data_IF_960021429404
#
_entry.id   IF_960021429404
#
_cell.length_a   1.000
_cell.length_b   1.000
_cell.length_c   1.000
_cell.angle_alpha   90.00
_cell.angle_beta   90.00
_cell.angle_gamma   90.00
#
_symmetry.space_group_name_H-M   'P 1'
#
loop_
_entity.id
_entity.type
_entity.pdbx_description
1 polymer ?
#
# COMPACT_ATOMS: atom_id res chain seq x y z
N UNK A 1 32.71 11.04 15.63
CA UNK A 1 32.03 10.01 14.47
C UNK A 1 31.07 8.81 14.59
N UNK A 2 31.13 8.04 15.73
CA UNK A 2 30.59 6.94 15.93
C UNK A 2 28.94 7.20 16.56
N UNK A 3 28.50 7.86 17.30
CA UNK A 3 27.44 7.80 17.35
C UNK A 3 25.81 8.56 16.64
N UNK A 4 26.30 9.11 15.71
CA UNK A 4 25.40 9.22 14.69
C UNK A 4 25.47 8.69 13.51
N UNK A 5 26.53 7.45 13.30
CA UNK A 5 26.43 6.41 12.32
C UNK A 5 25.41 5.38 12.37
N UNK A 6 25.54 5.17 13.97
CA UNK A 6 24.81 4.37 15.10
C UNK A 6 23.80 4.14 14.66
N UNK A 7 23.09 5.74 15.15
CA UNK A 7 21.78 6.43 15.35
C UNK A 7 21.31 6.26 14.07
N UNK A 8 21.79 6.46 12.98
CA UNK A 8 21.64 6.63 11.47
C UNK A 8 21.25 4.95 11.41
N UNK A 9 21.77 4.29 11.25
CA UNK A 9 21.74 3.07 11.22
C UNK A 9 19.98 1.85 11.90
N UNK A 10 20.21 2.81 13.21
CA UNK A 10 18.89 1.74 13.90
C UNK A 10 17.82 2.58 13.15
N UNK A 11 17.63 3.90 12.86
CA UNK A 11 16.07 4.23 12.28
C UNK A 11 15.99 4.26 11.21
N UNK A 12 16.88 3.35 10.15
CA UNK A 12 17.04 2.78 9.19
C UNK A 12 16.47 1.76 9.28
N UNK A 13 16.71 1.05 9.89
CA UNK A 13 16.65 -0.67 10.23
C UNK A 13 14.79 -0.70 11.03
N UNK A 14 14.38 0.73 12.20
CA UNK A 14 13.37 0.70 12.44
C UNK A 14 12.39 1.08 11.29
N UNK A 15 12.72 2.05 10.63
CA UNK A 15 11.81 2.01 9.31
C UNK A 15 11.62 0.72 8.19
N UNK A 16 12.44 0.32 8.33
CA UNK A 16 12.32 -0.96 7.27
C UNK A 16 11.38 -2.02 7.91
N UNK A 17 11.09 -2.02 9.59
CA UNK A 17 10.71 -3.03 9.81
C UNK A 17 8.75 -3.00 9.62
N UNK A 18 8.61 -1.43 9.98
CA UNK A 18 7.31 -0.82 10.19
C UNK A 18 6.78 -1.28 8.51
N UNK A 19 7.47 -1.04 7.26
CA UNK A 19 7.04 -1.09 5.93
C UNK A 19 6.73 -2.96 5.60
N UNK A 20 7.82 -3.51 6.44
CA UNK A 20 7.79 -4.58 5.99
C UNK A 20 6.67 -5.64 6.48
N UNK A 21 6.13 -5.26 8.31
CA UNK A 21 5.28 -6.05 8.19
C UNK A 21 4.22 -4.87 7.47
N UNK A 22 3.69 -4.13 7.36
CA UNK A 22 2.77 -3.16 6.93
C UNK A 22 1.25 -3.98 6.15
N UNK A 23 2.08 -4.72 5.15
CA UNK A 23 1.27 -5.60 4.37
C UNK A 23 0.60 -7.09 4.46
N UNK A 24 1.31 -7.50 6.01
CA UNK A 24 0.92 -8.69 6.55
C UNK A 24 -0.72 -8.33 7.22
N UNK A 25 -1.32 -7.32 7.58
CA UNK A 25 -2.81 -7.63 8.47
C UNK A 25 -3.30 -7.31 7.30
N UNK A 26 -3.55 -7.00 5.56
CA UNK A 26 -4.24 -7.32 4.84
C UNK A 26 -4.11 -8.43 4.58
N UNK A 27 -2.79 -9.12 4.14
CA UNK A 27 -2.88 -10.51 4.02
C UNK A 27 -3.66 -11.28 4.97
N UNK A 28 -3.34 -11.21 6.34
CA UNK A 28 -4.24 -11.86 7.04
C UNK A 28 -5.33 -12.05 6.56
N UNK A 29 -6.03 -10.59 6.86
CA UNK A 29 -7.82 -10.25 6.76
C UNK A 29 -8.32 -10.94 5.43
N UNK A 30 -7.90 -10.97 4.34
CA UNK A 30 -8.05 -11.66 3.31
C UNK A 30 -8.01 -12.83 3.40
N UNK A 31 -6.81 -13.91 4.07
CA UNK A 31 -7.24 -15.26 4.13
C UNK A 31 -8.10 -15.43 5.26
N UNK A 32 -8.47 -14.57 6.47
CA UNK A 32 -9.36 -14.68 7.78
C UNK A 32 -10.83 -14.83 6.33
N UNK A 33 -11.15 -13.99 5.88
CA UNK A 33 -12.56 -13.54 5.44
C UNK A 33 -12.47 -14.31 4.09
N UNK A 34 -11.73 -15.21 3.71
CA UNK A 34 -11.87 -15.86 2.47
C UNK A 34 -11.95 -15.21 1.05
N UNK A 35 -11.91 -13.50 1.37
CA UNK A 35 -12.58 -12.88 0.06
C UNK A 35 -11.93 -11.11 -0.03
N UNK A 36 -11.81 -10.74 -1.00
CA UNK A 36 -10.86 -9.55 -1.39
C UNK A 36 -12.00 -8.19 -1.61
N UNK A 37 -13.25 -8.31 -1.41
CA UNK A 37 -13.86 -7.53 -1.98
C UNK A 37 -13.55 -6.38 -1.18
N UNK A 38 -12.90 -5.64 -0.15
CA UNK A 38 -13.00 -4.78 0.07
C UNK A 38 -11.76 -3.96 -0.65
N UNK A 39 -11.06 -4.92 -1.67
CA UNK A 39 -9.45 -3.87 -1.89
C UNK A 39 -10.30 -3.50 -3.37
N UNK A 40 -9.28 -2.52 -3.92
CA UNK A 40 -9.60 -2.03 -5.82
C UNK A 40 -8.61 -3.20 -6.34
N UNK A 41 -9.22 -3.37 -7.51
CA UNK A 41 -8.07 -4.16 -8.50
C UNK A 41 -6.90 -3.05 -8.86
N UNK A 42 -7.18 -2.48 -9.06
CA UNK A 42 -6.00 -0.85 -9.77
C UNK A 42 -5.12 -0.64 -8.32
N UNK A 43 -5.91 -0.70 -7.30
CA UNK A 43 -5.42 0.02 -5.70
C UNK A 43 -3.48 -1.67 -5.83
N UNK A 44 -4.30 -2.82 -5.75
CA UNK A 44 -3.05 -3.88 -6.04
C UNK A 44 -2.43 -4.25 -6.74
N UNK A 45 -2.52 -3.24 -7.90
CA UNK A 45 -2.18 -3.46 -9.14
C UNK A 45 -0.98 -2.71 -8.97
N UNK A 46 -0.96 -1.40 -9.08
CA UNK A 46 -0.21 -0.23 -8.45
C UNK A 46 0.47 -0.32 -7.41
N UNK A 47 -0.14 -0.69 -6.42
CA UNK A 47 0.87 -1.17 -5.42
C UNK A 47 1.76 -2.33 -5.42
N UNK A 48 1.54 -3.50 -6.20
CA UNK A 48 2.59 -4.38 -6.55
C UNK A 48 3.47 -3.64 -7.55
N UNK A 49 3.59 -3.07 -8.50
CA UNK A 49 3.79 -2.15 -9.58
C UNK A 49 5.06 -1.38 -8.96
N UNK A 50 4.19 0.23 -7.70
CA UNK A 50 5.23 0.21 -6.83
C UNK A 50 6.55 -0.20 -6.52
N UNK A 51 6.35 -1.71 -5.83
CA UNK A 51 7.11 -2.25 -5.05
C UNK A 51 8.79 -2.65 -6.16
N UNK A 52 7.92 -3.04 -7.21
CA UNK A 52 8.94 -3.53 -8.33
C UNK A 52 9.54 -2.65 -8.89
N UNK A 53 9.12 -1.29 -9.06
CA UNK A 53 10.11 -0.48 -9.46
C UNK A 53 10.92 -0.22 -8.20
N UNK A 54 10.28 0.01 -6.99
CA UNK A 54 10.89 0.12 -5.65
C UNK A 54 12.29 -0.42 -5.62
N UNK A 55 12.46 -2.16 -5.88
CA UNK A 55 13.28 -3.08 -6.11
C UNK A 55 14.74 -2.65 -7.12
N UNK A 56 14.30 -2.10 -8.30
CA UNK A 56 14.31 -2.18 -9.45
C UNK A 56 15.61 -0.49 -9.24
N UNK A 57 14.95 0.57 -8.41
CA UNK A 57 15.20 1.89 -8.11
C UNK A 57 16.55 1.58 -6.93
N UNK A 58 16.80 0.89 -6.11
CA UNK A 58 17.25 0.65 -5.02
C UNK A 58 18.51 0.04 -5.62
N UNK A 59 18.08 -0.91 -6.62
CA UNK A 59 19.38 -2.12 -6.36
C UNK A 59 20.17 -1.11 -7.80
N UNK A 60 19.47 -0.31 -8.45
CA UNK A 60 20.18 0.41 -9.77
C UNK A 60 21.10 1.58 -9.19
N UNK A 61 20.30 2.62 -8.21
CA UNK A 61 21.54 3.35 -7.38
C UNK A 61 22.13 3.11 -6.28
N UNK A 62 22.59 1.57 -6.12
CA UNK A 62 23.34 0.91 -5.18
C UNK A 62 22.97 1.21 -3.71
N UNK A 63 21.60 1.55 -3.52
CA UNK A 63 20.98 1.71 -1.90
C UNK A 63 21.84 1.05 -0.58
N UNK A 64 21.32 1.74 0.40
CA UNK A 64 22.32 0.64 1.50
C UNK A 64 21.07 -0.81 1.84
N UNK A 65 22.02 -1.63 2.29
CA UNK A 65 21.62 -3.10 2.25
C UNK A 65 20.19 -3.26 3.33
N UNK A 66 19.31 -2.47 4.09
CA UNK A 66 18.61 -2.38 4.97
C UNK A 66 17.29 -2.11 3.77
N UNK A 67 17.76 -0.90 2.98
CA UNK A 67 16.41 -0.99 1.88
C UNK A 67 16.58 -1.62 0.96
N UNK A 68 17.27 -2.30 0.23
CA UNK A 68 17.36 -3.59 -0.72
C UNK A 68 16.77 -4.46 -0.26
N UNK A 69 16.85 -4.64 1.71
CA UNK A 69 16.06 -6.30 1.75
C UNK A 69 14.91 -5.81 2.41
N UNK A 70 14.67 -4.66 2.78
CA UNK A 70 12.71 -3.90 2.74
C UNK A 70 12.12 -4.34 1.47
N UNK A 71 12.49 -3.28 0.31
CA UNK A 71 12.19 -3.95 -0.98
C UNK A 71 12.07 -5.22 -1.43
N UNK A 72 12.55 -5.91 -1.32
CA UNK A 72 12.31 -7.45 -1.61
C UNK A 72 11.36 -8.15 -0.44
N UNK A 73 11.76 -7.67 0.49
CA UNK A 73 10.55 -8.44 1.36
C UNK A 73 9.19 -7.76 1.11
N UNK A 74 9.25 -6.63 0.85
CA UNK A 74 7.71 -6.01 0.66
C UNK A 74 7.34 -6.49 -0.73
N UNK A 75 8.06 -6.68 -1.89
CA UNK A 75 7.42 -7.45 -2.96
C UNK A 75 7.33 -8.72 -2.97
N UNK A 76 7.81 -9.64 -2.07
CA UNK A 76 7.40 -10.89 -1.83
C UNK A 76 5.68 -10.75 -0.72
N UNK A 77 5.88 -9.65 -0.18
CA UNK A 77 4.38 -9.85 0.00
C UNK A 77 3.27 -9.63 -0.24
N UNK A 78 3.27 -8.28 -1.26
CA UNK A 78 2.90 -7.64 -1.83
C UNK A 78 2.61 -8.96 -3.18
N UNK A 79 3.18 -9.65 -3.47
CA UNK A 79 2.97 -10.86 -4.44
C UNK A 79 2.05 -11.36 -3.72
N UNK A 80 1.58 -12.21 -2.40
CA UNK A 80 0.79 -13.03 -1.90
C UNK A 80 -0.79 -12.05 -1.72
N UNK A 81 -0.67 -11.05 -1.77
CA UNK A 81 -1.78 -10.51 -2.02
C UNK A 81 -2.55 -10.06 -3.39
N UNK A 82 -1.68 -10.15 -4.39
CA UNK A 82 -1.87 -10.41 -5.66
C UNK A 82 -2.03 -11.35 -5.80
N UNK A 83 -1.74 -12.64 -5.26
CA UNK A 83 -2.05 -14.01 -5.58
C UNK A 83 -3.51 -14.49 -4.87
N UNK A 84 -3.77 -13.71 -3.93
CA UNK A 84 -4.95 -13.61 -3.09
C UNK A 84 -5.90 -13.17 -3.85
N UNK A 85 -5.72 -12.20 -4.66
CA UNK A 85 -6.75 -11.28 -5.42
C UNK A 85 -7.28 -12.78 -6.55
N UNK A 86 -6.81 -13.67 -7.10
CA UNK A 86 -6.48 -14.40 -7.44
C UNK A 86 -7.50 -15.63 -7.41
N UNK A 87 -6.55 -16.05 -5.55
CA UNK A 87 -7.52 -17.19 -5.22
C UNK A 87 -8.87 -16.97 -4.86
N UNK A 88 -9.12 -15.67 -3.83
CA UNK A 88 -10.48 -15.54 -3.29
C UNK A 88 -11.62 -14.18 -3.58
N UNK A 89 -11.33 -14.04 -5.42
CA UNK A 89 -11.92 -13.04 -6.08
C UNK A 89 -11.98 -13.75 -7.58
N UNK A 90 -12.25 -15.24 -7.28
CA UNK A 90 -12.65 -15.77 -8.53
C UNK A 90 -13.32 -15.70 -8.97
N UNK A 91 -14.72 -14.92 -8.63
CA UNK A 91 -16.17 -14.72 -9.00
C UNK A 91 -16.33 -13.50 -9.09
N UNK A 92 -15.39 -12.53 -8.90
CA UNK A 92 -15.48 -11.06 -9.57
C UNK A 92 -14.44 -11.26 -10.90
N UNK A 93 -13.58 -12.33 -10.97
CA UNK A 93 -12.63 -12.05 -11.91
C UNK A 93 -12.99 -12.33 -13.63
N UNK A 94 -13.22 -11.08 -14.16
CA UNK A 94 -13.86 -10.65 -15.28
C UNK A 94 -12.38 -11.00 -16.11
N UNK A 95 -12.75 -11.17 -18.08
CA UNK A 95 -11.39 -11.21 -18.75
C UNK A 95 -10.39 -10.05 -18.74
N UNK A 96 -11.80 -9.02 -18.50
CA UNK A 96 -10.87 -7.73 -18.39
C UNK A 96 -9.79 -7.38 -17.54
N UNK A 97 -9.98 -7.78 -16.53
CA UNK A 97 -9.06 -7.65 -15.05
C UNK A 97 -8.02 -8.71 -15.52
N UNK A 98 -8.22 -9.79 -15.61
CA UNK A 98 -7.34 -10.95 -16.27
C UNK A 98 -6.01 -9.94 -17.22
N UNK A 99 -6.66 -9.60 -17.88
CA UNK A 99 -5.98 -9.23 -19.52
C UNK A 99 -4.92 -7.87 -18.46
N UNK A 100 -5.74 -6.98 -17.71
CA UNK A 100 -5.19 -5.68 -17.01
C UNK A 100 -3.85 -6.22 -16.07
N UNK A 101 -4.15 -7.38 -15.40
CA UNK A 101 -2.83 -8.01 -14.69
C UNK A 101 -1.49 -8.56 -15.39
N UNK A 102 -2.69 -9.63 -17.08
CA UNK A 102 -1.16 -9.90 -17.77
C UNK A 102 -0.64 -9.19 -18.50
N UNK A 103 -1.07 -8.01 -19.13
CA UNK A 103 -0.27 -7.03 -19.56
C UNK A 103 0.69 -6.19 -18.64
N UNK A 104 0.51 -5.64 -17.62
CA UNK A 104 1.00 -5.25 -16.50
C UNK A 104 2.32 -5.85 -16.39
N UNK A 105 1.94 -7.52 -16.49
CA UNK A 105 3.00 -8.14 -16.20
C UNK A 105 3.93 -8.30 -17.02
N UNK A 106 3.82 -8.13 -18.27
CA UNK A 106 4.42 -8.22 -19.48
C UNK A 106 5.37 -7.20 -19.43
N UNK A 107 4.50 -5.42 -19.30
CA UNK A 107 5.05 -4.53 -19.71
C UNK A 107 6.49 -4.58 -18.13
N UNK A 108 5.98 -4.86 -17.07
CA UNK A 108 6.99 -4.80 -16.01
C UNK A 108 8.20 -5.54 -16.27
N UNK A 109 8.45 -6.85 -17.14
CA UNK A 109 9.44 -7.62 -17.37
C UNK A 109 10.14 -6.70 -18.35
N UNK A 110 9.22 -6.44 -19.42
CA UNK A 110 9.72 -5.13 -20.81
C UNK A 110 10.89 -4.32 -20.27
N UNK A 111 9.75 -3.30 -18.98
CA UNK A 111 11.17 -2.29 -18.25
C UNK A 111 12.37 -3.21 -17.38
N UNK A 112 11.81 -4.44 -17.23
CA UNK A 112 13.10 -4.35 -15.73
C UNK A 112 14.54 -4.93 -17.05
N UNK A 113 13.56 -5.91 -18.33
CA UNK A 113 14.75 -5.66 -18.96
C UNK A 113 15.67 -4.79 -20.08
N UNK A 114 14.76 -3.92 -19.87
CA UNK A 114 15.83 -2.20 -20.75
C UNK A 114 16.09 -1.68 -19.57
N UNK A 115 16.23 -1.81 -18.76
CA UNK A 115 17.07 -1.32 -17.32
C UNK A 115 18.00 -1.79 -16.96
N UNK A 116 18.63 -2.66 -17.20
CA UNK A 116 19.60 -3.82 -17.15
C UNK A 116 20.87 -3.36 -18.21
N UNK A 117 21.00 -2.21 -19.10
CA UNK A 117 21.40 -1.96 -20.27
C UNK A 117 22.26 -0.51 -19.45
N UNK A 118 21.48 -0.05 -18.80
CA UNK A 118 22.26 1.02 -18.06
C UNK A 118 21.93 1.59 -16.66
N UNK A 119 21.93 0.91 -15.76
CA UNK A 119 21.46 0.95 -14.13
C UNK A 119 21.71 2.02 -13.54
N UNK A 120 22.55 3.38 -13.85
CA UNK A 120 22.62 4.30 -12.84
C UNK A 120 21.76 5.21 -14.37
N UNK A 121 21.59 5.50 -14.80
CA UNK A 121 20.64 6.53 -15.75
C UNK A 121 18.89 5.75 -15.14
N UNK A 122 19.01 4.76 -15.61
CA UNK A 122 17.99 4.39 -15.64
C UNK A 122 17.24 4.22 -14.25
N UNK A 123 17.78 3.83 -13.38
CA UNK A 123 17.74 4.26 -11.89
C UNK A 123 16.92 5.93 -11.34
N UNK A 124 17.91 6.55 -11.82
CA UNK A 124 17.19 7.87 -11.95
C UNK A 124 15.68 7.77 -12.73
N UNK A 125 15.65 7.54 -13.78
CA UNK A 125 14.29 7.64 -14.21
C UNK A 125 13.38 6.91 -13.39
N UNK A 126 13.80 5.59 -13.11
CA UNK A 126 12.45 4.78 -11.93
C UNK A 126 12.30 5.73 -10.73
N UNK A 127 12.97 6.23 -10.01
CA UNK A 127 12.98 7.43 -9.02
C UNK A 127 11.95 8.23 -9.43
N UNK A 128 11.81 8.86 -10.55
CA UNK A 128 11.31 9.88 -10.70
C UNK A 128 9.48 9.14 -10.76
N UNK A 129 9.70 8.21 -11.98
CA UNK A 129 8.70 7.19 -11.85
C UNK A 129 7.63 6.53 -10.76
N UNK A 130 8.38 6.03 -9.80
CA UNK A 130 8.05 5.79 -8.25
C UNK A 130 7.32 6.65 -7.89
N UNK A 131 7.65 8.29 -7.86
CA UNK A 131 7.33 9.06 -7.35
C UNK A 131 5.68 9.22 -8.00
N UNK A 132 5.84 9.54 -8.80
CA UNK A 132 4.63 9.16 -9.85
C UNK A 132 3.49 8.11 -9.38
N UNK A 133 4.13 7.08 -9.79
CA UNK A 133 3.46 5.73 -9.45
C UNK A 133 2.91 6.13 -7.59
N UNK A 134 3.42 6.10 -6.54
CA UNK A 134 3.18 6.34 -5.15
C UNK A 134 2.39 7.41 -4.71
N UNK A 135 2.76 8.48 -6.07
CA UNK A 135 1.67 9.31 -5.63
C UNK A 135 0.32 9.04 -6.17
N UNK A 136 -0.40 7.63 -6.93
CA UNK A 136 -1.36 7.47 -7.08
C UNK A 136 -2.23 6.52 -6.81
N UNK A 137 -0.87 5.61 -6.46
CA UNK A 137 -1.47 4.09 -5.96
C UNK A 137 -2.66 3.53 -5.35
N UNK A 138 -2.49 4.67 -4.57
CA UNK A 138 -4.05 4.90 -3.13
C UNK A 138 -4.88 5.51 -3.76
N UNK A 139 -5.23 6.04 -5.00
CA UNK A 139 -6.12 7.06 -5.37
C UNK A 139 -7.56 5.75 -5.53
N UNK A 140 -7.25 4.64 -6.35
CA UNK A 140 -8.43 3.99 -6.40
C UNK A 140 -9.11 2.99 -5.25
N UNK A 141 -8.21 3.55 -4.18
CA UNK A 141 -8.71 2.51 -2.83
C UNK A 141 -9.53 3.62 -2.11
N UNK A 142 -8.82 4.91 -1.95
CA UNK A 142 -9.89 6.45 -1.59
C UNK A 142 -11.43 6.38 -2.50
N UNK A 143 -11.44 6.25 -3.35
CA UNK A 143 -12.22 6.62 -4.31
C UNK A 143 -13.27 5.09 -3.75
N UNK A 144 -12.79 4.15 -4.04
CA UNK A 144 -14.15 2.62 -3.64
C UNK A 144 -14.62 2.93 -2.40
N UNK A 145 -13.52 3.62 -1.36
CA UNK A 145 -14.28 3.92 -0.24
C UNK A 145 -15.32 4.92 -0.47
N UNK A 146 -14.96 5.78 -0.66
CA UNK A 146 -15.84 7.08 -0.96
C UNK A 146 -17.22 6.75 -1.67
N UNK A 147 -16.97 5.68 -2.56
CA UNK A 147 -17.96 5.40 -3.13
C UNK A 147 -19.15 4.31 -2.84
N UNK A 148 -18.34 3.18 -2.02
CA UNK A 148 -19.02 1.95 -1.23
C UNK A 148 -19.51 2.65 0.35
N UNK A 149 -18.66 3.68 0.80
CA UNK A 149 -19.09 4.13 1.80
C UNK A 149 -18.70 3.48 2.91
N UNK A 150 -17.97 2.38 2.64
CA UNK A 150 -17.69 0.95 3.95
C UNK A 150 -16.12 0.83 3.77
N UNK A 151 -15.51 0.59 4.53
CA UNK A 151 -13.64 0.24 5.04
C UNK A 151 -13.99 -0.90 5.00
N UNK A 152 -15.20 -1.99 5.14
CA UNK A 152 -15.04 -3.51 5.26
C UNK A 152 -14.37 -4.33 4.26
N UNK A 153 -13.36 -5.28 4.90
CA UNK A 153 -12.61 -6.08 3.98
C UNK A 153 -10.78 -5.14 3.42
N UNK A 154 -11.35 -3.97 4.22
CA UNK A 154 -9.85 -2.87 3.94
C UNK A 154 -9.40 -2.81 5.55
N UNK A 155 -7.64 -3.40 5.66
CA UNK A 155 -7.35 -3.35 6.84
C UNK A 155 -6.62 -2.09 7.63
N UNK A 156 -7.34 -1.64 8.70
CA UNK A 156 -7.09 -0.47 9.52
C UNK A 156 -5.56 -0.56 9.53
N UNK A 157 -5.30 -1.54 10.72
CA UNK A 157 -3.95 -2.14 10.61
C UNK A 157 -2.37 -1.58 9.75
N UNK A 158 -2.74 -2.27 8.08
CA UNK A 158 -2.48 -1.71 7.42
C UNK A 158 -1.91 -0.28 6.96
N UNK A 159 -3.01 0.23 6.98
CA UNK A 159 -3.31 1.93 6.75
C UNK A 159 -1.86 2.34 7.94
N UNK A 160 -2.48 2.18 8.99
CA UNK A 160 -1.73 2.49 10.32
C UNK A 160 -0.27 2.48 9.85
N UNK A 161 0.24 1.09 9.82
CA UNK A 161 1.90 1.03 9.93
C UNK A 161 2.33 1.42 8.36
N UNK A 162 1.58 1.44 7.34
CA UNK A 162 2.10 2.22 6.07
C UNK A 162 1.96 4.11 6.57
N UNK A 163 1.06 4.39 7.59
CA UNK A 163 1.27 6.02 7.58
C UNK A 163 2.45 6.05 8.52
N UNK A 164 2.48 5.54 9.89
CA UNK A 164 3.59 5.42 10.76
C UNK A 164 4.67 5.07 9.90
N UNK A 165 4.99 4.28 9.41
CA UNK A 165 6.16 4.25 8.32
C UNK A 165 6.78 5.33 7.81
N UNK A 166 5.83 6.12 7.13
CA UNK A 166 5.88 7.16 5.93
C UNK A 166 5.97 8.33 7.16
N UNK A 167 5.90 8.99 8.32
CA UNK A 167 6.03 9.90 9.40
C UNK A 167 7.81 9.48 9.57
N UNK A 168 8.43 7.87 9.88
CA UNK A 168 9.34 7.73 10.59
C UNK A 168 10.67 8.08 9.54
N UNK A 169 10.08 7.59 8.29
CA UNK A 169 10.84 7.46 6.99
C UNK A 169 10.77 9.33 6.36
N UNK A 170 9.76 9.98 6.54
CA UNK A 170 10.26 11.71 6.25
C UNK A 170 11.08 12.30 7.55
N UNK A 171 11.40 12.20 8.86
CA UNK A 171 11.73 12.32 9.86
C UNK A 171 13.58 11.47 9.29
N UNK A 172 13.95 10.25 8.64
CA UNK A 172 15.27 9.48 8.42
C UNK A 172 15.34 10.11 7.46
N UNK A 173 14.62 10.62 6.14
CA UNK A 173 14.91 11.32 4.91
C UNK A 173 16.30 12.60 5.52
N UNK A 174 15.46 13.25 6.00
CA UNK A 174 16.10 14.59 6.59
C UNK A 174 17.30 14.54 7.54
N UNK A 175 17.45 13.09 8.40
CA UNK A 175 18.84 13.12 9.28
C UNK A 175 19.27 12.13 7.87
N UNK A 176 19.54 11.27 7.13
CA UNK A 176 20.07 10.97 6.28
C UNK A 176 20.48 11.51 4.67
N UNK A 177 20.29 12.94 4.83
CA UNK A 177 20.13 14.47 3.56
C UNK A 177 19.68 12.86 2.65
N UNK A 178 18.44 12.38 2.50
CA UNK A 178 18.26 11.50 1.14
C UNK A 178 17.93 12.48 0.28
N UNK A 179 17.66 11.75 -0.87
CA UNK A 179 17.01 12.49 -2.20
C UNK A 179 15.52 13.05 -2.19
N UNK A 180 15.50 14.00 -2.74
CA UNK A 180 14.20 14.59 -2.88
C UNK A 180 13.32 13.76 -2.75
N UNK A 181 13.26 12.87 -3.96
CA UNK A 181 12.22 12.01 -4.07
C UNK A 181 11.37 11.04 -2.70
N UNK A 182 12.88 10.60 -1.79
CA UNK A 182 12.59 9.88 -0.58
C UNK A 182 11.42 11.29 -0.12
N UNK A 183 11.76 12.90 0.28
CA UNK A 183 10.94 12.93 1.22
C UNK A 183 9.43 13.49 0.65
N UNK A 184 9.32 13.65 -0.94
CA UNK A 184 7.72 13.75 -1.77
C UNK A 184 6.91 12.04 -1.24
N UNK A 185 7.87 11.26 -1.38
CA UNK A 185 7.13 9.94 -1.13
C UNK A 185 6.40 10.21 0.03
N UNK A 186 7.71 10.10 1.23
CA UNK A 186 7.05 10.31 2.91
C UNK A 186 6.11 10.87 2.91
N UNK A 187 6.38 11.97 2.43
CA UNK A 187 5.15 13.45 3.02
C UNK A 187 3.75 13.22 2.25
N UNK A 188 4.23 12.78 1.03
CA UNK A 188 2.55 12.32 0.39
C UNK A 188 1.81 11.10 1.08
N UNK A 189 2.79 10.34 1.72
CA UNK A 189 2.27 8.56 2.57
C UNK A 189 1.49 9.53 3.60
N UNK A 190 1.90 10.56 4.45
CA UNK A 190 1.72 10.91 5.69
C UNK A 190 0.11 11.70 5.30
N UNK A 191 0.15 12.10 4.06
CA UNK A 191 -1.30 12.86 3.83
C UNK A 191 -1.99 12.18 3.44
N UNK A 192 -2.23 10.94 2.86
CA UNK A 192 -2.88 10.25 2.59
C UNK A 192 -3.04 9.25 4.05
N UNK A 193 -2.23 8.75 4.45
CA UNK A 193 -2.37 8.18 6.14
C UNK A 193 -3.72 8.79 6.57
N UNK A 194 -3.64 10.34 7.03
CA UNK A 194 -4.94 10.96 7.64
C UNK A 194 -5.87 10.62 6.57
N UNK A 195 -6.36 10.66 5.27
CA UNK A 195 -6.96 10.55 4.95
C UNK A 195 -7.95 9.55 4.71
N UNK A 196 -7.24 8.50 5.14
CA UNK A 196 -7.56 6.84 5.41
C UNK A 196 -8.49 7.21 7.32
N UNK A 197 -7.27 7.83 7.90
CA UNK A 197 -8.06 8.00 9.05
C UNK A 197 -9.46 7.95 9.15
N UNK A 198 -9.93 9.53 8.63
CA UNK A 198 -11.15 10.31 8.31
C UNK A 198 -11.70 9.04 7.66
N UNK A 199 -11.99 8.57 6.69
CA UNK A 199 -12.41 7.41 5.92
C UNK A 199 -12.59 5.98 7.01
N UNK A 200 -12.34 5.78 7.21
CA UNK A 200 -11.77 4.92 8.28
C UNK A 200 -13.12 5.34 9.77
N UNK A 201 -12.56 6.63 10.34
CA UNK A 201 -13.76 7.13 11.32
C UNK A 201 -15.35 7.16 11.12
N UNK A 202 -15.23 7.58 9.71
CA UNK A 202 -16.59 8.19 9.30
C UNK A 202 -17.28 6.76 9.04
N UNK A 203 -16.87 6.26 8.38
CA UNK A 203 -17.45 4.66 7.62
C UNK A 203 -17.41 3.55 8.48
N UNK A 204 -16.78 3.20 9.26
CA UNK A 204 -16.79 2.48 10.27
C UNK A 204 -18.18 2.64 11.65
N UNK A 205 -17.63 4.14 11.80
CA UNK A 205 -19.36 4.24 12.67
C UNK A 205 -20.55 4.38 12.46
N UNK A 206 -20.51 4.69 11.11
CA UNK A 206 -21.98 4.53 10.52
C UNK A 206 -22.19 3.27 10.17
N UNK A 207 -21.55 2.46 9.60
CA UNK A 207 -21.55 0.81 9.88
C UNK A 207 -22.38 0.50 11.24
N UNK A 208 -21.66 0.54 12.12
CA UNK A 208 -22.04 0.19 13.36
C UNK A 208 -23.27 0.40 13.78
N UNK A 209 -23.65 1.45 13.77
CA UNK A 209 -24.87 2.85 13.95
C UNK A 209 -26.11 2.20 13.28
N UNK A 210 -25.78 1.84 12.12
CA UNK A 210 -26.82 0.96 11.18
C UNK A 210 -27.48 0.16 11.61
N UNK A 211 -26.30 -1.24 11.82
CA UNK A 211 -26.67 -2.51 12.67
C UNK A 211 -27.29 -2.38 14.05
N UNK A 212 -27.21 -1.33 14.71
CA UNK A 212 -27.56 -1.34 15.68
C UNK A 212 -28.74 -0.88 16.24
N UNK A 213 -29.43 -0.08 15.22
CA UNK A 213 -30.48 1.15 15.32
C UNK A 213 -31.31 0.29 15.92
N UNK A 214 -31.92 0.45 17.38
CA UNK A 214 -32.76 0.14 17.39
C UNK A 214 -34.47 0.11 16.99
N UNK A 215 -35.03 -1.18 16.18
CA UNK A 215 -35.91 -1.08 15.46
C UNK A 215 -36.88 -0.45 16.52
N UNK A 216 -37.63 0.63 16.79
CA UNK A 216 -38.69 1.21 17.08
C UNK A 216 -39.72 0.01 16.68
N UNK A 217 -40.17 -0.66 17.40
CA UNK A 217 -41.53 -1.58 16.95
C UNK A 217 -42.83 -0.66 16.98
N UNK A 218 -43.26 -1.28 15.78
CA UNK A 218 -44.64 -0.51 15.80
C UNK A 218 -45.43 -0.16 16.54
N UNK A 219 -46.02 0.36 17.37
CA UNK A 219 -46.96 0.14 18.52
C UNK A 219 -48.18 -0.75 17.66
N UNK A 220 -48.71 -1.61 17.87
CA UNK A 220 -49.36 -2.44 17.64
C UNK A 220 -50.79 -1.35 18.29
N UNK A 221 -51.27 -0.88 17.30
CA UNK A 221 -52.46 -0.40 17.42
C UNK A 221 -53.98 -1.34 17.53
N UNK A 222 -53.94 -1.94 18.78
CA UNK A 222 -54.97 -2.83 19.15
C UNK A 222 -55.87 -1.77 18.45
N UNK A 223 -57.23 -2.26 17.50
CA UNK A 223 -58.37 -2.27 17.45
C UNK A 223 -58.96 -2.91 18.34
N UNK A 224 -59.75 -1.86 19.25
CA UNK A 224 -61.27 -2.47 19.90
C UNK A 224 -61.97 -2.24 18.94
#
# INVERSE_FOLDING_TARGET
MTNASLLTTIITWVVNIFFVLAVWPQVYLNYKNKSIRGLSDLYIMFYFDGYVFNVLYMFSLNFHLAYKIRSALALFVISILVYQRFLYGRDSLNTKIKNMYFYNFLFLIFVSSILTLNPIIAGHIIGWALVILWSVYQIPQLLKIKETKSVEGFSFFLVSFVGIGNMIDWFAAYLLNLPLQTHLIASRGVLVYFIFIFQFWNYKFKHNYILHKPEFLPLEVKQD
#
